data_IF_626763857878
#
_entry.id   IF_626763857878
#
_cell.length_a   1.000
_cell.length_b   1.000
_cell.length_c   1.000
_cell.angle_alpha   90.00
_cell.angle_beta   90.00
_cell.angle_gamma   90.00
#
_symmetry.space_group_name_H-M   'P 1'
#
loop_
_entity.id
_entity.type
_entity.pdbx_description
1 polymer ?
#
# COMPACT_ATOMS: atom_id res chain seq x y z
N UNK A 1 -7.80 -4.45 8.69
CA UNK A 1 -7.04 -4.18 10.60
C UNK A 1 -8.64 -3.51 10.84
N UNK A 2 -8.56 -3.61 11.98
CA UNK A 2 -9.40 -2.85 13.24
C UNK A 2 -7.99 -2.32 14.46
N UNK A 3 -8.72 -1.14 14.64
CA UNK A 3 -8.17 -0.65 15.50
C UNK A 3 -9.44 -0.15 16.44
N UNK A 4 -9.02 0.36 17.83
CA UNK A 4 -9.70 0.65 18.80
C UNK A 4 -9.25 2.20 19.38
N UNK A 5 -10.12 3.15 19.54
CA UNK A 5 -9.61 4.27 20.15
C UNK A 5 -9.91 3.91 21.68
N UNK A 6 -9.08 5.19 22.53
CA UNK A 6 -9.29 5.18 24.38
C UNK A 6 -10.92 5.15 24.51
N UNK A 7 -12.02 5.47 23.31
CA UNK A 7 -13.09 5.56 23.94
C UNK A 7 -14.16 3.96 23.54
N UNK A 8 -13.30 3.51 22.72
CA UNK A 8 -13.66 2.21 22.52
C UNK A 8 -14.68 2.37 20.80
N UNK A 9 -14.28 2.91 20.57
CA UNK A 9 -14.65 3.23 18.92
C UNK A 9 -13.74 2.68 17.79
N UNK A 10 -14.54 1.51 17.11
CA UNK A 10 -13.78 0.96 16.08
C UNK A 10 -13.11 1.92 14.32
N UNK A 11 -11.86 1.57 14.05
CA UNK A 11 -11.37 2.08 13.08
C UNK A 11 -11.27 0.94 12.21
N UNK A 12 -12.03 0.84 10.75
CA UNK A 12 -11.19 -0.55 10.18
C UNK A 12 -10.72 -0.06 8.66
N UNK A 13 -9.24 -0.02 8.61
CA UNK A 13 -8.37 0.41 7.24
C UNK A 13 -7.76 -0.63 7.39
N UNK A 14 -7.25 -0.55 5.71
CA UNK A 14 -6.52 -1.33 5.21
C UNK A 14 -5.04 -0.85 5.34
N UNK A 15 -4.05 -1.82 4.77
CA UNK A 15 -2.45 -0.96 5.05
C UNK A 15 -1.95 -1.47 3.33
N UNK A 16 -1.72 -0.88 2.49
CA UNK A 16 -0.68 -0.65 1.49
C UNK A 16 0.63 -0.79 1.98
N UNK A 17 1.53 -1.67 1.58
CA UNK A 17 2.84 -1.65 2.11
C UNK A 17 4.15 -1.98 0.55
N UNK A 18 4.94 -0.70 0.31
CA UNK A 18 5.41 -0.82 -0.32
C UNK A 18 7.06 -1.29 -0.36
N UNK A 19 7.39 -1.76 -0.34
CA UNK A 19 9.38 -2.59 0.25
C UNK A 19 9.77 -2.73 -1.19
N UNK A 20 11.03 -1.60 -0.94
CA UNK A 20 12.12 -1.71 -2.11
C UNK A 20 12.85 -3.23 -1.65
N UNK A 21 13.33 -4.15 -2.84
CA UNK A 21 13.92 -5.45 -2.22
C UNK A 21 15.24 -4.60 -2.09
N UNK A 22 16.14 -4.42 -2.86
CA UNK A 22 17.44 -3.65 -2.77
C UNK A 22 18.12 -2.70 -1.88
N UNK A 23 17.68 -1.39 -1.09
CA UNK A 23 17.45 -0.75 -0.66
C UNK A 23 16.65 -1.13 0.93
N UNK A 24 15.89 -1.86 1.07
CA UNK A 24 15.28 -2.67 2.36
C UNK A 24 13.86 -0.81 2.64
N UNK A 25 14.06 0.24 1.57
CA UNK A 25 13.24 1.30 2.26
C UNK A 25 11.79 0.63 1.86
N UNK A 26 11.08 1.30 3.11
CA UNK A 26 9.73 0.78 3.19
C UNK A 26 9.12 1.93 2.98
N UNK A 27 7.47 2.08 2.18
CA UNK A 27 6.69 2.98 2.35
C UNK A 27 5.50 2.13 2.27
N UNK A 28 4.81 2.89 3.45
CA UNK A 28 3.24 2.49 4.36
C UNK A 28 2.38 3.87 4.35
N UNK A 29 1.35 3.09 3.81
CA UNK A 29 0.31 4.21 3.86
C UNK A 29 -1.84 3.26 4.20
N UNK A 30 -2.04 4.04 4.89
CA UNK A 30 -3.15 3.66 5.45
C UNK A 30 -4.38 3.96 4.16
N UNK A 31 -5.27 3.06 3.73
CA UNK A 31 -6.23 3.39 2.95
C UNK A 31 -7.69 2.74 3.70
N UNK A 32 -8.73 3.54 3.35
CA UNK A 32 -10.12 3.21 3.91
C UNK A 32 -10.49 1.96 2.71
N UNK A 33 -10.17 1.58 1.57
CA UNK A 33 -10.60 1.00 1.06
C UNK A 33 -9.64 0.14 -0.22
N UNK A 34 -9.95 -1.18 -0.72
CA UNK A 34 -8.96 -1.76 -1.76
C UNK A 34 -9.28 -1.73 -3.14
N UNK A 35 -10.07 -0.57 -3.49
CA UNK A 35 -9.75 0.05 -4.56
C UNK A 35 -9.10 -0.07 -5.76
N UNK A 36 -9.08 -0.39 -7.08
CA UNK A 36 -7.59 -0.04 -8.22
C UNK A 36 -7.53 0.86 -8.18
N UNK A 37 -8.38 2.18 -8.34
CA UNK A 37 -7.87 3.41 -8.14
C UNK A 37 -7.10 3.63 -7.10
N UNK A 38 -7.69 3.66 -5.89
CA UNK A 38 -6.78 3.61 -4.41
C UNK A 38 -5.21 3.07 -4.84
N UNK A 39 -5.48 1.45 -5.34
CA UNK A 39 -4.34 0.93 -5.52
C UNK A 39 -3.44 1.58 -6.28
N UNK A 40 -3.51 2.25 -7.48
CA UNK A 40 -2.93 3.22 -8.60
C UNK A 40 -2.89 4.27 -7.29
N UNK A 41 -2.93 4.81 -7.25
CA UNK A 41 -2.67 6.27 -6.45
C UNK A 41 -1.72 5.69 -5.07
N UNK A 42 -1.72 5.29 -4.59
CA UNK A 42 -0.56 3.95 -3.28
C UNK A 42 0.76 4.12 -4.15
N UNK A 43 0.12 3.56 -5.08
CA UNK A 43 1.86 3.19 -6.11
C UNK A 43 2.17 4.91 -6.57
N UNK A 44 1.73 5.66 -7.11
CA UNK A 44 2.10 7.28 -7.52
C UNK A 44 2.73 7.70 -6.32
N UNK A 45 1.97 7.68 -5.24
CA UNK A 45 3.02 8.53 -4.09
C UNK A 45 3.99 7.32 -3.47
N UNK A 46 3.99 6.66 -3.65
CA UNK A 46 5.23 5.31 -3.34
C UNK A 46 6.65 5.23 -4.04
N UNK A 47 6.08 5.69 -5.56
CA UNK A 47 7.29 6.10 -6.04
C UNK A 47 7.84 7.01 -6.16
N UNK A 48 6.94 8.24 -6.10
CA UNK A 48 7.19 9.77 -5.50
C UNK A 48 8.35 9.91 -4.20
N UNK A 49 8.05 8.91 -3.62
CA UNK A 49 8.70 9.17 -2.03
C UNK A 49 9.82 8.39 -1.74
N UNK A 50 9.77 7.34 -3.22
CA UNK A 50 11.52 6.77 -3.34
C UNK A 50 12.33 7.63 -4.30
N UNK A 51 11.57 8.51 -4.66
CA UNK A 51 12.39 9.20 -5.80
C UNK A 51 12.82 8.41 -6.96
N UNK A 52 11.61 7.89 -7.74
CA UNK A 52 11.45 6.98 -9.35
C UNK A 52 11.08 6.08 -8.90
N UNK A 53 10.43 5.51 -10.18
CA UNK A 53 9.99 4.28 -10.74
C UNK A 53 10.97 2.86 -10.67
N UNK A 54 10.79 1.47 -9.94
CA UNK A 54 11.89 0.71 -9.85
C UNK A 54 11.39 -0.05 -11.47
N UNK A 55 12.54 -0.29 -11.55
CA UNK A 55 12.63 -1.36 -13.18
C UNK A 55 11.87 -2.29 -12.97
N UNK A 56 11.94 -3.01 -12.08
CA UNK A 56 11.11 -4.40 -11.82
C UNK A 56 9.91 -4.19 -10.23
N UNK A 57 8.49 -4.24 -10.99
CA UNK A 57 7.93 -4.49 -9.80
C UNK A 57 7.25 -6.18 -9.59
N UNK A 58 6.88 -6.46 -8.62
CA UNK A 58 6.77 -8.12 -8.28
C UNK A 58 5.47 -8.11 -7.41
N UNK A 59 4.63 -8.44 -8.06
CA UNK A 59 3.14 -8.50 -6.42
C UNK A 59 3.09 -10.39 -6.74
N UNK A 60 3.07 -10.24 -5.49
CA UNK A 60 2.71 -11.62 -4.88
C UNK A 60 1.09 -12.00 -5.34
N UNK A 61 0.31 -12.65 -6.20
CA UNK A 61 -0.80 -12.99 -5.60
C UNK A 61 -2.13 -12.33 -6.98
N UNK A 62 -1.26 -12.38 -8.24
CA UNK A 62 -2.63 -11.72 -9.31
C UNK A 62 -3.11 -13.07 -9.51
N UNK A 63 -3.98 -13.62 -8.82
CA UNK A 63 -4.96 -14.26 -9.61
C UNK A 63 -5.92 -13.39 -11.23
N UNK A 64 -5.37 -13.94 -12.01
CA UNK A 64 -6.10 -12.84 -13.60
C UNK A 64 -6.95 -12.49 -13.08
N UNK A 65 -6.98 -11.11 -13.70
CA UNK A 65 -7.91 -10.80 -13.97
C UNK A 65 -7.83 -10.57 -15.33
N UNK A 66 -8.78 -10.83 -16.01
CA UNK A 66 -9.06 -11.21 -17.67
C UNK A 66 -8.68 -10.08 -18.50
#
# INVERSE_FOLDING_TARGET
>A
MVMHDKFGKRYQFNIFLYVLHYSKMKYITLTWDRKQDTLFQCLKESFEHTGGVPRLYIFNGWRNIH
#
